data_IF_714869255527
#
_entry.id   IF_714869255527
#
_cell.length_a   1.000
_cell.length_b   1.000
_cell.length_c   1.000
_cell.angle_alpha   90.00
_cell.angle_beta   90.00
_cell.angle_gamma   90.00
#
_symmetry.space_group_name_H-M   'P 1'
#
loop_
_entity.id
_entity.type
_entity.pdbx_description
1 polymer ?
#
# COMPACT_ATOMS: atom_id res chain seq x y z
N UNK A 1 10.44 -23.76 37.75
CA UNK A 1 10.24 -22.23 37.05
C UNK A 1 11.23 -22.12 36.05
N UNK A 2 10.57 -21.35 34.80
CA UNK A 2 11.50 -20.86 33.70
C UNK A 2 11.46 -19.00 33.93
N UNK A 3 13.03 -18.21 34.04
CA UNK A 3 12.72 -17.30 34.13
C UNK A 3 12.45 -16.96 32.47
N UNK A 4 11.26 -15.73 32.53
CA UNK A 4 10.92 -14.71 31.98
C UNK A 4 12.33 -14.17 31.40
N UNK A 5 12.46 -14.08 30.28
CA UNK A 5 13.58 -13.63 29.68
C UNK A 5 13.65 -11.96 30.15
N UNK A 6 13.89 -11.06 30.81
CA UNK A 6 13.93 -9.25 31.02
C UNK A 6 14.12 -8.66 29.67
N UNK A 7 14.01 -8.90 28.62
CA UNK A 7 14.16 -8.18 27.28
C UNK A 7 12.79 -8.59 26.78
N UNK A 8 11.92 -9.97 27.31
CA UNK A 8 10.56 -9.66 26.56
C UNK A 8 9.65 -8.85 27.79
N UNK A 9 10.08 -8.59 28.81
CA UNK A 9 9.41 -7.96 29.98
C UNK A 9 9.68 -6.73 29.27
N UNK A 10 10.61 -5.96 29.05
CA UNK A 10 10.68 -4.50 28.46
C UNK A 10 10.09 -3.87 27.38
N UNK A 11 10.02 -5.25 26.41
CA UNK A 11 9.82 -4.81 25.06
C UNK A 11 7.85 -5.16 25.42
N UNK A 12 7.34 -5.55 26.35
CA UNK A 12 6.01 -5.79 26.84
C UNK A 12 5.16 -4.62 27.34
N UNK A 13 6.17 -4.06 28.22
CA UNK A 13 6.24 -2.43 28.74
C UNK A 13 6.09 -1.38 27.83
N UNK A 14 7.39 -1.55 27.41
CA UNK A 14 7.38 -0.22 26.02
C UNK A 14 5.90 -0.25 24.92
N UNK A 15 5.26 -1.16 24.54
CA UNK A 15 4.23 -1.44 23.94
C UNK A 15 2.90 -1.22 24.52
N UNK A 16 2.69 -1.29 26.18
CA UNK A 16 2.02 -0.85 26.44
C UNK A 16 1.56 0.71 27.22
N UNK A 17 2.89 1.02 26.62
CA UNK A 17 2.97 2.81 26.64
C UNK A 17 2.55 3.86 25.46
N UNK A 18 2.32 3.11 24.23
CA UNK A 18 2.29 3.48 22.95
C UNK A 18 0.34 3.71 22.81
N UNK A 19 0.42 4.94 22.56
CA UNK A 19 -1.35 5.22 22.24
C UNK A 19 -1.69 4.07 21.36
N UNK A 20 -3.03 3.00 21.66
CA UNK A 20 -3.48 2.14 21.23
C UNK A 20 -3.62 2.89 19.70
N UNK A 21 -3.11 1.65 18.75
CA UNK A 21 -3.09 1.89 17.29
C UNK A 21 -5.02 1.65 16.73
N UNK A 22 -5.51 0.94 17.73
CA UNK A 22 -6.86 0.54 17.13
C UNK A 22 -7.88 1.39 18.11
N UNK A 23 -9.21 1.67 17.58
CA UNK A 23 -10.18 2.23 17.98
C UNK A 23 -11.33 0.96 18.79
N UNK A 24 -12.57 1.48 19.22
CA UNK A 24 -13.44 0.67 19.63
C UNK A 24 -14.30 0.27 17.78
N UNK A 25 -14.55 -0.86 17.67
CA UNK A 25 -16.02 -1.24 16.48
C UNK A 25 -16.42 -0.05 16.55
N UNK A 26 -16.77 0.54 15.36
CA UNK A 26 -17.78 1.12 14.96
C UNK A 26 -18.97 0.65 14.88
N UNK A 27 -20.27 1.25 15.33
CA UNK A 27 -21.45 0.07 15.61
C UNK A 27 -21.97 -0.14 14.64
N UNK A 28 -21.77 0.64 13.03
CA UNK A 28 -22.67 0.09 12.20
C UNK A 28 -21.70 -1.05 11.34
N UNK A 29 -20.10 -0.70 11.61
CA UNK A 29 -19.11 -2.05 11.08
C UNK A 29 -18.94 -3.13 12.17
N UNK A 30 -20.08 -3.11 13.24
CA UNK A 30 -19.94 -4.50 14.02
C UNK A 30 -20.15 -5.86 13.35
N UNK A 31 -19.38 -6.53 14.41
CA UNK A 31 -18.91 -7.73 13.61
C UNK A 31 -20.33 -9.32 13.95
N UNK A 32 -20.59 -10.11 14.02
CA UNK A 32 -21.38 -11.16 14.83
C UNK A 32 -20.59 -11.66 15.87
N UNK A 33 -19.96 -11.22 16.75
CA UNK A 33 -18.78 -11.96 17.60
C UNK A 33 -19.39 -13.60 17.94
N UNK A 34 -20.43 -14.10 18.56
CA UNK A 34 -20.77 -15.36 18.57
C UNK A 34 -20.62 -16.02 17.54
N UNK A 35 -20.89 -15.80 16.33
CA UNK A 35 -20.60 -16.73 15.11
C UNK A 35 -19.43 -16.86 14.95
N UNK A 36 -18.51 -15.58 15.03
CA UNK A 36 -16.80 -15.57 14.82
C UNK A 36 -16.50 -16.42 15.76
N UNK A 37 -16.87 -16.19 16.48
CA UNK A 37 -16.05 -17.34 18.27
C UNK A 37 -15.94 -18.46 17.35
N UNK A 38 -17.73 -19.05 17.51
CA UNK A 38 -18.09 -20.55 16.69
C UNK A 38 -17.18 -20.73 15.57
N UNK A 39 -16.98 -20.19 15.08
CA UNK A 39 -16.06 -20.48 13.33
C UNK A 39 -14.59 -20.49 13.83
N UNK A 40 -13.88 -19.68 14.37
CA UNK A 40 -12.31 -19.30 15.01
C UNK A 40 -12.16 -20.15 16.03
N UNK A 41 -13.45 -21.32 16.41
CA UNK A 41 -12.86 -22.27 17.68
C UNK A 41 -11.43 -23.25 17.09
N UNK A 42 -10.83 -24.09 17.73
CA UNK A 42 -9.77 -24.96 16.42
C UNK A 42 -8.87 -24.78 15.67
N UNK A 43 -9.36 -23.19 14.89
CA UNK A 43 -8.83 -23.39 13.40
C UNK A 43 -7.52 -22.08 13.95
N UNK A 44 -7.69 -21.50 15.20
CA UNK A 44 -6.46 -20.55 15.66
C UNK A 44 -5.77 -21.11 17.06
N UNK A 45 -4.52 -20.45 17.07
CA UNK A 45 -4.05 -20.58 18.66
C UNK A 45 -4.89 -19.39 19.27
N UNK A 46 -5.02 -19.44 20.69
CA UNK A 46 -6.20 -19.04 21.76
C UNK A 46 -7.37 -18.72 22.01
N UNK A 47 -7.70 -19.54 20.68
CA UNK A 47 -9.51 -19.22 20.93
C UNK A 47 -9.83 -19.98 21.77
N UNK A 48 -9.67 -20.36 22.73
CA UNK A 48 -9.74 -21.30 24.16
C UNK A 48 -10.34 -20.38 25.21
N UNK A 49 -9.90 -18.92 24.68
CA UNK A 49 -9.95 -17.83 26.08
C UNK A 49 -10.74 -16.47 25.22
N UNK A 50 -11.21 -15.64 25.61
CA UNK A 50 -12.19 -14.48 25.56
C UNK A 50 -11.97 -13.85 24.35
N UNK A 51 -12.52 -13.54 23.16
CA UNK A 51 -12.09 -12.70 22.07
C UNK A 51 -12.22 -11.04 22.49
N UNK A 52 -11.47 -10.60 22.42
CA UNK A 52 -11.77 -8.90 22.43
C UNK A 52 -11.79 -8.42 20.91
N UNK A 53 -12.81 -7.67 20.38
CA UNK A 53 -12.44 -7.21 18.71
C UNK A 53 -12.17 -5.45 18.76
N UNK A 54 -11.40 -5.19 18.39
CA UNK A 54 -10.98 -3.26 17.82
C UNK A 54 -11.37 -3.49 16.55
N UNK A 55 -10.96 -2.26 15.81
CA UNK A 55 -10.97 -1.64 14.86
C UNK A 55 -9.75 -0.91 14.12
N UNK A 56 -9.12 -1.15 13.19
CA UNK A 56 -7.90 -0.02 12.93
C UNK A 56 -8.46 0.94 12.65
N UNK A 57 -8.30 2.50 12.71
CA UNK A 57 -9.05 3.59 12.42
C UNK A 57 -8.78 4.11 10.99
N UNK A 58 -7.83 3.20 10.24
CA UNK A 58 -7.64 3.53 8.75
C UNK A 58 -8.14 2.76 7.78
N UNK A 59 -8.26 2.51 6.93
CA UNK A 59 -8.75 1.44 6.26
C UNK A 59 -10.33 1.96 5.55
N UNK A 60 -10.17 2.69 4.40
CA UNK A 60 -11.66 3.14 4.06
C UNK A 60 -11.79 2.27 2.71
N UNK A 61 -10.89 1.49 1.87
CA UNK A 61 -10.60 0.75 0.85
C UNK A 61 -11.27 -0.86 1.57
N UNK A 62 -10.77 -1.08 2.70
CA UNK A 62 -11.29 -2.74 3.50
C UNK A 62 -11.30 -2.39 4.88
N UNK A 63 -12.25 -2.87 5.38
CA UNK A 63 -12.44 -3.35 7.21
C UNK A 63 -11.42 -4.15 7.50
N UNK A 64 -10.77 -3.53 8.34
CA UNK A 64 -9.10 -4.67 9.81
C UNK A 64 -9.76 -4.33 11.10
N UNK A 65 -9.76 -5.36 11.38
CA UNK A 65 -10.26 -5.45 12.92
C UNK A 65 -9.08 -6.00 13.46
N UNK A 66 -8.76 -5.71 14.79
CA UNK A 66 -7.59 -6.46 15.48
C UNK A 66 -8.79 -7.37 16.38
N UNK A 67 -8.08 -8.77 16.60
CA UNK A 67 -8.90 -9.94 17.09
C UNK A 67 -7.24 -9.89 18.16
N UNK A 68 -8.00 -10.11 19.48
CA UNK A 68 -7.26 -10.83 20.53
C UNK A 68 -7.69 -11.31 21.46
N UNK A 69 -6.64 -12.59 21.83
CA UNK A 69 -6.95 -13.33 22.56
C UNK A 69 -6.04 -13.30 23.80
N UNK A 70 -5.95 -13.61 24.80
CA UNK A 70 -4.77 -13.64 26.33
C UNK A 70 -3.52 -13.52 25.59
N UNK A 71 -2.82 -14.52 24.86
CA UNK A 71 -1.83 -14.45 24.77
C UNK A 71 -1.07 -14.39 23.03
N UNK A 72 -2.32 -13.88 21.93
CA UNK A 72 -2.25 -14.20 20.68
C UNK A 72 -3.08 -13.29 20.15
N UNK A 73 -2.83 -12.48 19.33
CA UNK A 73 -3.32 -11.73 18.26
C UNK A 73 -3.34 -11.59 17.01
N UNK A 74 -4.38 -11.61 16.20
CA UNK A 74 -4.39 -11.46 14.39
C UNK A 74 -5.18 -10.27 14.20
N UNK A 75 -5.22 -10.37 12.77
CA UNK A 75 -5.90 -9.38 11.94
C UNK A 75 -6.57 -9.69 11.16
N UNK A 76 -7.93 -9.47 11.12
CA UNK A 76 -9.37 -9.71 10.39
C UNK A 76 -9.15 -8.74 9.16
N UNK A 77 -9.32 -8.82 7.98
CA UNK A 77 -9.66 -8.11 7.26
C UNK A 77 -10.93 -8.32 6.10
N UNK A 78 -11.85 -7.61 5.54
CA UNK A 78 -12.81 -7.80 4.96
C UNK A 78 -13.43 -6.89 3.88
N UNK A 79 -14.33 -6.79 2.80
CA UNK A 79 -14.24 -5.81 2.17
C UNK A 79 -15.31 -4.78 2.90
N UNK A 80 -15.36 -3.22 2.29
CA UNK A 80 -16.06 -2.47 3.24
C UNK A 80 -17.43 -2.88 3.43
N UNK A 81 -17.78 -2.38 3.77
CA UNK A 81 -19.67 -2.68 3.80
C UNK A 81 -20.52 -1.70 2.54
N UNK A 82 -21.64 -2.32 1.72
CA UNK A 82 -22.48 -1.95 0.96
C UNK A 82 -21.68 -2.39 -0.83
N UNK A 83 -22.39 -1.48 -1.71
CA UNK A 83 -21.89 -2.23 -3.02
C UNK A 83 -20.71 -2.17 -3.02
N UNK A 84 -19.64 -3.01 -3.68
CA UNK A 84 -18.10 -3.02 -3.88
C UNK A 84 -18.25 -3.22 -5.71
N UNK A 85 -17.36 -2.41 -6.00
CA UNK A 85 -17.47 -2.90 -7.90
C UNK A 85 -16.68 -4.31 -8.05
N UNK A 86 -17.05 -4.92 -9.45
CA UNK A 86 -16.63 -5.97 -9.81
C UNK A 86 -15.03 -5.94 -9.52
N UNK A 87 -14.53 -7.28 -9.28
CA UNK A 87 -12.97 -7.22 -9.23
C UNK A 87 -12.30 -6.26 -8.28
N UNK A 88 -13.25 -5.45 -7.38
CA UNK A 88 -12.08 -4.46 -6.07
C UNK A 88 -12.47 -5.75 -4.71
N UNK A 89 -10.92 -4.92 -3.86
CA UNK A 89 -12.14 -5.96 -2.69
C UNK A 89 -11.99 -7.29 -2.78
N UNK A 90 -10.88 -7.64 -3.30
CA UNK A 90 -11.03 -9.41 -3.28
C UNK A 90 -10.06 -9.88 -2.68
N UNK A 91 -10.57 -10.32 -1.31
CA UNK A 91 -10.01 -10.92 -0.14
C UNK A 91 -9.62 -12.09 -0.57
N UNK A 92 -10.09 -13.30 -1.64
CA UNK A 92 -8.90 -14.06 -1.93
C UNK A 92 -7.87 -14.63 -2.63
N UNK A 93 -7.72 -13.25 -2.89
CA UNK A 93 -6.27 -12.42 -4.11
C UNK A 93 -5.44 -12.19 -3.25
N UNK A 94 -5.43 -11.55 -2.28
CA UNK A 94 -4.66 -10.98 -0.93
C UNK A 94 -4.67 -11.94 -0.74
N UNK A 95 -5.57 -12.78 0.57
CA UNK A 95 -4.86 -14.20 0.97
C UNK A 95 -4.41 -15.11 0.06
N UNK A 96 -4.34 -15.62 -0.74
CA UNK A 96 -3.76 -16.09 -1.95
C UNK A 96 -2.06 -16.04 -2.04
N UNK A 97 -1.90 -14.40 -2.27
CA UNK A 97 -0.14 -14.19 -2.23
C UNK A 97 0.05 -14.14 -0.55
N UNK A 98 -0.80 -13.77 0.51
CA UNK A 98 -0.13 -13.32 1.89
C UNK A 98 -0.02 -15.24 2.53
N UNK A 99 -0.64 -15.87 2.00
CA UNK A 99 -0.73 -17.02 2.49
C UNK A 99 0.94 -17.74 1.97
N UNK A 100 1.23 -17.76 1.05
CA UNK A 100 2.55 -18.30 0.32
C UNK A 100 3.93 -17.13 0.24
N UNK A 101 3.85 -16.23 0.26
CA UNK A 101 4.70 -14.86 0.37
C UNK A 101 5.28 -14.97 1.17
N UNK A 102 4.80 -15.04 2.14
CA UNK A 102 5.50 -14.65 3.57
C UNK A 102 6.79 -15.52 3.78
N UNK A 103 6.80 -17.12 3.15
CA UNK A 103 7.57 -17.96 3.88
C UNK A 103 9.05 -17.65 2.82
N UNK A 104 9.07 -16.57 1.75
CA UNK A 104 10.09 -16.31 1.57
C UNK A 104 10.59 -14.37 1.14
N UNK A 105 9.21 -13.68 1.82
CA UNK A 105 9.68 -12.40 2.10
C UNK A 105 8.99 -12.07 3.46
N UNK A 106 9.48 -12.31 4.29
CA UNK A 106 9.47 -11.68 6.24
C UNK A 106 8.62 -10.58 6.27
N UNK A 107 8.74 -9.25 5.67
CA UNK A 107 7.90 -8.58 5.29
C UNK A 107 6.33 -8.32 4.86
N UNK A 108 6.07 -9.43 4.10
CA UNK A 108 4.39 -9.96 3.97
C UNK A 108 3.68 -10.83 4.99
N UNK A 109 2.66 -10.10 5.57
CA UNK A 109 2.27 -10.52 6.99
C UNK A 109 1.45 -12.11 6.55
N UNK A 110 1.80 -13.16 7.40
CA UNK A 110 1.53 -14.60 7.15
C UNK A 110 0.24 -14.49 7.54
N UNK A 111 -0.69 -14.97 6.17
CA UNK A 111 -1.99 -15.36 6.25
C UNK A 111 -2.28 -16.66 6.85
N UNK A 112 -3.41 -16.42 7.67
CA UNK A 112 -3.72 -18.15 8.23
C UNK A 112 -4.95 -18.35 7.68
N UNK A 113 -5.94 -18.04 7.48
CA UNK A 113 -7.41 -18.57 7.03
C UNK A 113 -8.12 -17.66 6.16
N UNK A 114 -8.74 -18.24 5.87
CA UNK A 114 -9.41 -17.36 4.41
C UNK A 114 -10.69 -18.15 4.23
N UNK A 115 -12.27 -17.15 4.74
CA UNK A 115 -13.32 -17.74 4.46
C UNK A 115 -14.51 -16.84 3.32
N UNK A 116 -14.65 -17.69 2.68
CA UNK A 116 -15.76 -17.19 1.43
C UNK A 116 -17.12 -17.11 2.25
N UNK A 117 -17.45 -17.93 2.75
CA UNK A 117 -18.99 -17.84 3.22
C UNK A 117 -19.75 -16.30 3.76
N UNK A 118 -20.41 -15.47 2.68
CA UNK A 118 -20.34 -14.75 3.92
C UNK A 118 -21.46 -14.93 5.24
N UNK A 119 -22.15 -16.04 5.69
CA UNK A 119 -22.85 -16.26 6.63
C UNK A 119 -22.46 -16.02 7.84
N UNK A 120 -21.03 -16.27 8.24
CA UNK A 120 -20.10 -15.59 9.52
C UNK A 120 -20.35 -14.78 9.85
N UNK A 121 -20.16 -13.27 8.93
CA UNK A 121 -19.69 -11.81 9.52
C UNK A 121 -20.44 -10.84 8.48
N UNK A 122 -21.14 -12.25 7.37
CA UNK A 122 -21.75 -11.04 6.24
C UNK A 122 -20.61 -10.59 5.05
N UNK A 123 -19.87 -11.08 5.09
CA UNK A 123 -19.17 -10.93 4.03
C UNK A 123 -17.68 -12.20 3.68
N UNK A 124 -17.21 -12.30 2.67
CA UNK A 124 -15.85 -12.92 2.93
C UNK A 124 -14.86 -12.29 3.77
N UNK A 125 -13.73 -12.75 4.49
CA UNK A 125 -13.04 -12.43 5.05
C UNK A 125 -11.80 -13.34 4.82
N UNK A 126 -10.51 -12.97 5.54
CA UNK A 126 -9.25 -13.74 5.68
C UNK A 126 -8.60 -12.94 7.03
N UNK A 127 -7.76 -14.15 7.54
CA UNK A 127 -7.37 -13.87 8.95
C UNK A 127 -5.83 -13.84 9.14
N UNK A 128 -5.21 -12.74 9.55
CA UNK A 128 -3.27 -12.57 8.91
C UNK A 128 -2.97 -12.42 10.28
N UNK A 129 -1.82 -12.35 10.53
CA UNK A 129 -0.58 -11.97 11.26
C UNK A 129 -1.04 -10.60 11.58
N UNK A 130 -0.92 -10.21 13.00
CA UNK A 130 -0.86 -8.90 13.46
C UNK A 130 1.22 -8.85 13.55
N UNK A 131 1.31 -7.60 13.02
CA UNK A 131 2.51 -7.17 12.36
C UNK A 131 2.53 -5.90 13.56
N UNK A 132 4.04 -5.21 14.61
CA UNK A 132 4.01 -4.48 15.50
C UNK A 132 4.93 -3.22 15.25
N UNK A 133 4.78 -2.15 14.90
CA UNK A 133 5.78 -0.87 14.47
C UNK A 133 5.01 0.31 14.17
N UNK A 134 5.69 1.16 13.31
CA UNK A 134 5.45 2.53 12.72
C UNK A 134 4.64 2.53 11.76
N UNK A 135 4.03 2.98 11.48
CA UNK A 135 3.38 3.74 9.71
C UNK A 135 3.47 5.37 10.37
N UNK A 136 4.28 5.13 9.02
CA UNK A 136 4.78 6.96 9.32
C UNK A 136 3.40 7.50 7.63
N UNK A 137 2.83 8.59 8.31
CA UNK A 137 2.41 9.28 7.43
C UNK A 137 2.71 11.01 7.23
N UNK A 138 1.84 11.29 7.54
CA UNK A 138 2.16 13.37 6.96
C UNK A 138 2.92 13.73 7.98
N UNK A 139 3.53 13.09 9.19
CA UNK A 139 4.54 13.48 10.30
C UNK A 139 5.65 12.59 10.70
N UNK A 140 6.94 13.15 11.38
CA UNK A 140 7.61 11.42 11.25
C UNK A 140 7.67 11.48 12.73
N UNK A 141 7.54 10.39 13.16
CA UNK A 141 6.73 9.53 14.80
C UNK A 141 7.82 10.45 15.69
N UNK A 142 7.39 10.41 16.66
CA UNK A 142 8.08 11.19 17.97
C UNK A 142 9.70 10.32 18.31
N UNK A 143 9.09 8.96 17.87
CA UNK A 143 10.39 7.73 18.28
C UNK A 143 11.38 7.80 17.60
N UNK A 144 11.40 8.80 16.26
CA UNK A 144 12.81 8.89 15.77
C UNK A 144 13.30 10.47 15.01
N UNK A 145 12.02 11.28 16.14
CA UNK A 145 12.49 12.73 16.43
C UNK A 145 14.59 12.96 16.32
N UNK A 146 14.74 12.23 17.36
CA UNK A 146 15.43 12.39 17.79
C UNK A 146 16.88 11.40 17.34
N UNK A 147 16.84 10.52 16.05
CA UNK A 147 17.82 10.11 14.68
C UNK A 147 18.01 11.00 14.15
N UNK A 148 19.40 11.71 13.91
CA UNK A 148 19.77 11.75 13.05
C UNK A 148 19.96 10.94 11.61
N UNK A 149 19.42 12.02 10.08
CA UNK A 149 19.12 10.90 9.01
C UNK A 149 18.52 9.96 9.06
N UNK A 150 16.75 10.54 10.14
CA UNK A 150 15.62 9.14 9.64
C UNK A 150 15.26 8.69 8.40
N UNK A 151 14.74 10.37 8.17
CA UNK A 151 14.26 10.29 6.73
C UNK A 151 15.02 9.56 5.62
N UNK A 152 16.63 9.61 5.63
CA UNK A 152 17.11 9.03 4.70
C UNK A 152 17.64 6.95 5.04
N UNK A 153 17.71 7.26 6.32
CA UNK A 153 17.41 5.83 6.54
C UNK A 153 16.20 4.88 6.32
N UNK A 154 14.69 5.55 6.65
CA UNK A 154 13.30 5.56 5.74
C UNK A 154 13.89 5.02 4.44
N UNK A 155 14.49 6.32 3.61
CA UNK A 155 14.49 6.23 2.30
C UNK A 155 15.00 5.28 1.78
N UNK A 156 16.30 4.73 1.99
CA UNK A 156 16.89 3.69 2.00
C UNK A 156 16.31 1.91 2.40
N UNK A 157 15.73 1.97 3.72
CA UNK A 157 14.89 0.58 3.95
C UNK A 157 14.14 0.48 2.89
N UNK A 158 12.97 1.08 2.50
CA UNK A 158 12.23 1.48 1.25
C UNK A 158 12.49 0.81 0.14
N UNK A 159 13.93 1.39 -0.35
CA UNK A 159 13.89 0.82 -1.89
C UNK A 159 14.76 -0.60 -1.29
N UNK A 160 15.64 -0.84 -0.73
CA UNK A 160 15.95 -2.42 -0.28
C UNK A 160 15.20 -3.15 -0.63
N UNK A 161 13.95 -2.77 0.72
CA UNK A 161 12.41 -4.14 0.72
C UNK A 161 12.11 -4.27 -0.91
N UNK A 162 12.06 -3.18 -1.12
CA UNK A 162 11.50 -2.73 -2.66
C UNK A 162 12.36 -4.09 -3.96
N UNK A 163 13.73 -3.88 -3.65
CA UNK A 163 14.51 -4.34 -4.54
C UNK A 163 14.28 -6.17 -3.68
N UNK A 164 14.56 -6.85 -2.56
CA UNK A 164 13.90 -8.08 -2.29
C UNK A 164 12.78 -8.24 -2.40
N UNK A 165 11.62 -7.83 -2.57
CA UNK A 165 10.54 -7.84 -3.00
C UNK A 165 10.70 -8.72 -4.38
N UNK A 166 11.21 -7.61 -5.54
CA UNK A 166 11.30 -7.86 -6.63
C UNK A 166 12.12 -9.21 -6.88
N UNK A 167 13.10 -9.52 -6.05
CA UNK A 167 13.66 -11.11 -6.30
C UNK A 167 12.92 -12.27 -5.84
N UNK A 168 12.12 -12.35 -5.34
CA UNK A 168 11.23 -13.56 -5.09
C UNK A 168 10.87 -14.23 -5.99
N UNK A 169 10.95 -15.55 -5.91
CA UNK A 169 10.92 -16.37 -7.52
C UNK A 169 9.72 -16.72 -6.52
N UNK A 170 8.64 -15.93 -7.74
CA UNK A 170 7.27 -16.47 -7.64
C UNK A 170 6.38 -17.81 -8.16
N UNK A 171 7.57 -18.39 -9.29
CA UNK A 171 7.30 -19.26 -9.47
C UNK A 171 7.48 -20.36 -8.45
N UNK A 172 8.60 -20.62 -7.68
CA UNK A 172 8.43 -21.79 -6.68
C UNK A 172 7.40 -21.43 -5.49
N UNK A 173 7.13 -19.94 -5.27
CA UNK A 173 5.43 -20.21 -4.75
C UNK A 173 4.23 -20.11 -5.09
N UNK A 174 4.37 -20.94 -6.49
CA UNK A 174 3.06 -21.11 -6.88
C UNK A 174 2.32 -19.79 -7.16
N UNK A 175 3.14 -18.68 -7.52
CA UNK A 175 2.13 -17.48 -7.94
C UNK A 175 2.09 -16.73 -9.90
N UNK A 176 2.37 -18.19 -10.51
CA UNK A 176 3.02 -17.83 -11.71
C UNK A 176 1.53 -17.25 -12.70
N UNK A 177 0.35 -17.90 -11.84
CA UNK A 177 -1.04 -17.30 -12.41
C UNK A 177 -1.62 -16.18 -11.68
N UNK A 178 -0.75 -15.47 -10.68
CA UNK A 178 -1.04 -14.18 -10.19
C UNK A 178 -1.42 -13.16 -11.36
N UNK A 179 -0.73 -13.36 -12.39
CA UNK A 179 -1.07 -12.04 -13.55
C UNK A 179 -0.46 -12.73 -14.94
N UNK A 180 -0.53 -11.53 -16.00
CA UNK A 180 0.02 -11.45 -17.25
C UNK A 180 0.76 -10.45 -17.42
N UNK A 181 2.04 -11.24 -17.60
CA UNK A 181 3.33 -9.92 -17.42
C UNK A 181 3.31 -9.79 -18.76
N UNK A 182 3.17 -10.53 -19.83
CA UNK A 182 3.08 -10.31 -21.45
C UNK A 182 2.20 -8.87 -21.52
N UNK A 183 2.61 -7.84 -21.71
CA UNK A 183 2.08 -6.86 -22.31
C UNK A 183 1.11 -6.08 -20.93
N UNK A 184 1.95 -6.06 -19.85
CA UNK A 184 1.85 -5.83 -18.53
C UNK A 184 1.64 -4.17 -18.80
N UNK A 185 2.42 -3.42 -19.06
CA UNK A 185 3.08 -1.79 -19.12
C UNK A 185 1.87 -1.11 -19.99
N UNK A 186 1.67 -1.38 -21.22
CA UNK A 186 0.14 -1.24 -22.13
C UNK A 186 -0.71 -1.70 -21.47
N UNK A 187 -1.35 -2.53 -21.03
CA UNK A 187 -2.45 -3.07 -20.40
C UNK A 187 -3.01 -2.19 -18.93
N UNK A 188 -1.39 -1.20 -18.74
CA UNK A 188 -1.46 -0.47 -17.37
C UNK A 188 -2.28 1.06 -17.87
N UNK A 189 -0.99 1.44 -18.54
CA UNK A 189 -1.84 2.43 -19.31
C UNK A 189 -3.34 2.81 -20.03
N UNK A 190 -3.31 1.63 -20.89
CA UNK A 190 -5.05 1.21 -21.38
C UNK A 190 -5.80 1.68 -20.60
N UNK A 191 -5.80 0.59 -19.37
CA UNK A 191 -6.58 0.76 -18.03
C UNK A 191 -7.14 1.68 -17.60
N UNK A 192 -5.99 2.53 -16.79
CA UNK A 192 -5.77 3.41 -16.26
C UNK A 192 -6.64 4.64 -17.03
N UNK A 193 -6.27 4.81 -18.48
CA UNK A 193 -7.13 5.76 -19.62
C UNK A 193 -8.57 5.86 -19.72
N UNK A 194 -9.11 3.99 -19.73
CA UNK A 194 -10.32 4.09 -19.95
C UNK A 194 -11.05 4.37 -18.07
N UNK A 195 -10.43 3.75 -17.32
CA UNK A 195 -10.89 4.62 -15.98
C UNK A 195 -10.58 6.20 -15.64
N UNK A 196 -10.07 7.15 -16.44
CA UNK A 196 -10.00 8.14 -15.96
C UNK A 196 -11.33 8.68 -17.69
N UNK A 197 -11.33 7.70 -18.52
CA UNK A 197 -12.84 8.33 -19.55
C UNK A 197 -13.70 7.77 -18.99
N UNK A 198 -13.57 6.88 -18.07
CA UNK A 198 -15.04 6.70 -17.49
C UNK A 198 -15.95 7.50 -15.92
N UNK A 199 -14.68 8.11 -15.77
CA UNK A 199 -14.78 9.07 -14.47
C UNK A 199 -14.63 10.64 -14.55
N UNK A 200 -14.46 11.08 -15.84
CA UNK A 200 -13.24 12.49 -16.10
C UNK A 200 -15.15 13.32 -15.77
N UNK A 201 -15.23 14.08 -15.18
CA UNK A 201 -16.07 15.75 -14.97
C UNK A 201 -16.48 16.17 -16.20
N UNK A 202 -15.01 16.50 -16.53
CA UNK A 202 -14.77 17.77 -17.91
C UNK A 202 -13.56 16.75 -18.62
N UNK A 203 -13.44 17.50 -20.13
CA UNK A 203 -12.20 17.39 -20.58
C UNK A 203 -11.03 17.84 -20.22
N UNK A 204 -9.81 17.23 -19.94
CA UNK A 204 -8.57 18.19 -20.05
C UNK A 204 -7.58 17.73 -20.77
N UNK A 205 -7.08 18.67 -21.60
CA UNK A 205 -6.50 18.10 -22.57
C UNK A 205 -5.24 17.71 -22.59
N UNK A 206 -4.42 18.06 -21.22
CA UNK A 206 -3.09 17.52 -20.30
C UNK A 206 -3.12 16.10 -20.58
N UNK A 207 -4.45 15.45 -20.17
CA UNK A 207 -4.43 14.07 -19.75
C UNK A 207 -4.98 13.35 -20.91
N UNK A 208 -5.52 13.38 -22.20
CA UNK A 208 -5.22 12.78 -22.99
C UNK A 208 -4.02 13.32 -23.81
N UNK A 209 -3.08 14.27 -23.88
CA UNK A 209 -1.65 14.32 -24.48
C UNK A 209 -0.65 13.52 -23.44
N UNK A 210 -1.07 13.01 -22.17
CA UNK A 210 0.17 12.36 -21.43
C UNK A 210 -0.12 10.88 -21.82
N UNK A 211 -1.70 10.50 -22.15
CA UNK A 211 -1.67 8.96 -22.40
C UNK A 211 -1.11 9.36 -23.91
N UNK A 212 -1.05 9.71 -24.80
CA UNK A 212 -0.72 9.76 -26.18
C UNK A 212 1.10 9.70 -26.21
N UNK A 213 1.64 10.27 -24.88
CA UNK A 213 2.97 10.31 -25.15
C UNK A 213 3.25 9.04 -24.14
N UNK A 214 2.59 8.64 -23.29
CA UNK A 214 2.92 7.24 -22.63
C UNK A 214 2.62 5.90 -23.54
N UNK A 215 1.65 5.94 -24.37
CA UNK A 215 1.57 5.27 -25.71
C UNK A 215 3.11 4.97 -26.73
N UNK A 216 3.06 6.52 -27.02
CA UNK A 216 4.05 6.69 -28.03
C UNK A 216 5.84 6.14 -27.23
N UNK A 217 5.41 6.25 -26.20
CA UNK A 217 7.21 6.50 -25.32
C UNK A 217 7.00 4.69 -24.42
N UNK A 218 6.24 3.39 -24.83
CA UNK A 218 5.80 2.50 -24.22
C UNK A 218 7.56 1.74 -24.06
N UNK A 219 8.13 1.49 -23.30
CA UNK A 219 9.61 0.47 -22.51
C UNK A 219 9.42 -1.01 -23.37
N UNK A 220 10.09 -1.39 -23.78
CA UNK A 220 10.24 -2.80 -24.04
C UNK A 220 10.27 -3.65 -22.62
N UNK A 221 9.52 -4.67 -22.79
CA UNK A 221 9.57 -5.44 -21.80
C UNK A 221 10.38 -6.10 -21.02
N UNK A 222 10.67 -5.89 -19.95
CA UNK A 222 12.16 -5.66 -18.96
C UNK A 222 11.62 -7.40 -18.33
N UNK A 223 12.15 -7.64 -17.13
CA UNK A 223 12.22 -8.30 -16.37
C UNK A 223 10.63 -8.68 -15.69
N UNK A 224 10.28 -9.69 -15.28
CA UNK A 224 8.75 -9.95 -14.93
C UNK A 224 9.03 -10.32 -13.38
N UNK A 225 8.43 -9.53 -12.54
CA UNK A 225 8.69 -9.80 -10.76
C UNK A 225 7.30 -9.91 -10.36
N UNK A 226 7.02 -10.42 -9.10
CA UNK A 226 5.62 -10.17 -8.15
C UNK A 226 6.31 -8.51 -8.09
N UNK A 227 5.36 -8.07 -8.26
CA UNK A 227 4.60 -6.31 -8.29
C UNK A 227 3.85 -6.01 -7.57
N UNK A 228 3.81 -5.00 -6.49
CA UNK A 228 2.95 -4.78 -4.91
C UNK A 228 1.78 -4.13 -5.76
N UNK A 229 1.75 -3.23 -6.74
CA UNK A 229 1.13 -2.37 -7.48
C UNK A 229 0.58 -0.95 -7.06
N UNK A 230 0.80 -0.54 -5.25
CA UNK A 230 0.24 0.28 -4.86
C UNK A 230 1.43 0.40 -3.45
N UNK A 231 3.01 0.21 -4.05
CA UNK A 231 4.04 0.55 -3.44
C UNK A 231 4.26 1.96 -2.56
N UNK A 232 4.29 2.36 -1.31
CA UNK A 232 4.18 3.58 -0.59
C UNK A 232 4.39 3.86 0.54
N UNK A 233 5.32 4.50 1.06
CA UNK A 233 5.45 4.47 2.80
C UNK A 233 4.48 4.59 3.55
N UNK A 234 2.82 4.75 3.37
CA UNK A 234 1.91 4.81 4.17
C UNK A 234 1.58 3.07 4.08
N UNK A 235 1.73 2.15 3.00
CA UNK A 235 1.64 1.20 3.40
C UNK A 235 2.59 0.13 4.21
N UNK A 236 4.09 1.11 4.75
CA UNK A 236 4.87 0.03 5.04
C UNK A 236 4.84 0.29 6.56
N UNK A 237 5.41 -0.38 7.32
CA UNK A 237 5.49 -0.59 8.91
C UNK A 237 6.98 -0.66 9.07
N UNK A 238 7.62 0.00 10.19
CA UNK A 238 8.92 0.30 10.23
C UNK A 238 8.72 -0.39 12.10
N UNK A 239 10.01 -0.50 12.39
CA UNK A 239 10.35 -0.84 13.99
C UNK A 239 10.25 0.31 14.76
N UNK A 240 10.32 0.09 15.98
CA UNK A 240 9.79 1.66 16.58
C UNK A 240 10.74 2.05 17.16
N UNK A 241 11.78 1.25 16.86
CA UNK A 241 13.67 1.89 17.71
C UNK A 241 14.42 1.93 16.62
N UNK A 242 14.03 1.83 15.20
CA UNK A 242 15.24 1.60 14.21
C UNK A 242 14.20 1.86 12.85
N UNK A 243 14.30 3.39 12.33
CA UNK A 243 14.36 3.83 11.08
C UNK A 243 14.53 2.78 9.72
N UNK A 244 16.00 2.17 10.02
CA UNK A 244 16.25 1.17 8.98
C UNK A 244 15.62 -0.12 8.54
N UNK A 245 15.25 -0.61 9.85
CA UNK A 245 14.19 -1.76 9.79
C UNK A 245 12.21 -1.74 9.29
N UNK A 246 12.43 -1.95 8.12
CA UNK A 246 10.99 -2.56 7.62
C UNK A 246 11.03 -3.22 8.48
N UNK A 247 9.51 -3.64 8.94
CA UNK A 247 8.64 -4.75 9.77
C UNK A 247 7.13 -5.61 9.12
N UNK A 248 6.44 -4.55 8.27
CA UNK A 248 5.64 -5.31 7.41
C UNK A 248 5.36 -4.22 6.10
N UNK A 249 4.82 -4.81 4.87
CA UNK A 249 4.66 -4.25 3.77
C UNK A 249 2.44 -5.02 3.70
N UNK A 250 2.01 -3.83 3.59
CA UNK A 250 0.63 -4.23 4.24
C UNK A 250 -0.14 -3.45 2.26
N UNK A 251 -1.44 -3.98 2.46
CA UNK A 251 -2.22 -3.73 1.10
C UNK A 251 -1.92 -4.89 -0.32
N UNK A 252 -2.06 -5.73 -0.21
CA UNK A 252 -1.02 -6.49 -1.50
C UNK A 252 -2.76 -6.65 -2.15
N UNK A 253 -3.12 -6.42 -2.10
CA UNK A 253 -5.02 -6.48 -2.86
C UNK A 253 -4.29 -6.66 -4.23
N UNK A 254 -3.53 -5.61 -4.77
CA UNK A 254 -3.23 -5.21 -6.15
C UNK A 254 -2.33 -6.07 -6.36
N UNK A 255 -1.77 -6.63 -5.89
CA UNK A 255 -0.46 -7.62 -6.06
C UNK A 255 -0.56 -8.88 -7.44
N UNK A 256 0.67 -7.96 -8.39
CA UNK A 256 0.16 -9.03 -9.83
C UNK A 256 1.92 -9.65 -10.03
N UNK A 257 1.91 -10.44 -11.35
CA UNK A 257 3.26 -10.20 -11.92
C UNK A 257 3.37 -9.12 -12.92
N UNK A 258 4.44 -8.55 -12.84
CA UNK A 258 4.34 -7.24 -13.58
C UNK A 258 6.47 -6.88 -13.65
N UNK A 259 6.03 -5.25 -14.89
CA UNK A 259 7.95 -4.95 -14.70
C UNK A 259 7.71 -4.30 -13.01
N UNK A 260 8.69 -4.63 -12.81
CA UNK A 260 9.33 -4.16 -11.56
C UNK A 260 9.46 -2.52 -11.27
N UNK A 261 9.46 -1.79 -12.47
CA UNK A 261 10.22 -0.31 -12.68
C UNK A 261 8.36 0.34 -12.30
N UNK A 262 7.57 -0.51 -12.35
CA UNK A 262 6.53 0.07 -11.87
C UNK A 262 5.82 0.42 -10.67
N UNK A 263 6.22 -0.60 -9.81
CA UNK A 263 6.61 0.13 -8.18
C UNK A 263 7.37 0.58 -7.77
N UNK A 264 8.20 0.85 -8.69
CA UNK A 264 9.68 2.12 -8.38
C UNK A 264 8.87 3.36 -9.01
N UNK A 265 8.53 3.74 -9.66
CA UNK A 265 7.20 5.20 -10.42
C UNK A 265 6.22 5.29 -9.32
N UNK A 266 5.74 4.01 -8.73
CA UNK A 266 4.65 4.40 -7.91
C UNK A 266 4.82 4.98 -6.80
N UNK A 267 6.56 4.52 -6.17
CA UNK A 267 7.02 5.13 -4.93
C UNK A 267 7.41 6.62 -5.25
N UNK A 268 7.88 6.76 -6.62
CA UNK A 268 8.17 7.86 -7.04
C UNK A 268 7.23 9.18 -7.17
N UNK A 269 5.69 8.46 -7.06
CA UNK A 269 4.59 9.25 -7.56
C UNK A 269 4.14 10.15 -5.91
N UNK A 270 4.79 8.93 -5.19
CA UNK A 270 4.04 9.71 -4.03
C UNK A 270 5.10 10.29 -2.93
N UNK A 271 6.29 10.78 -3.60
CA UNK A 271 7.56 10.86 -2.97
C UNK A 271 7.82 12.49 -3.10
N UNK A 272 7.65 12.69 -1.99
CA UNK A 272 7.74 14.34 -1.74
C UNK A 272 9.32 14.44 -2.48
N UNK A 273 9.69 15.67 -3.28
CA UNK A 273 11.04 15.58 -3.82
C UNK A 273 10.80 17.87 -3.71
N UNK A 274 11.71 17.89 -3.01
CA UNK A 274 12.48 19.32 -2.77
C UNK A 274 11.68 20.57 -4.03
N UNK A 275 11.87 19.87 -4.94
CA UNK A 275 11.44 20.47 -6.90
C UNK A 275 10.29 20.23 -6.81
N UNK A 276 9.36 19.79 -6.16
CA UNK A 276 8.09 19.91 -6.58
C UNK A 276 7.40 21.02 -6.32
N UNK A 277 6.37 21.13 -6.88
CA UNK A 277 5.58 22.24 -6.88
C UNK A 277 4.63 22.53 -5.90
N UNK A 278 4.26 23.33 -4.74
CA UNK A 278 3.49 23.25 -3.54
C UNK A 278 2.26 22.73 -3.58
N UNK A 279 1.49 22.80 -4.35
CA UNK A 279 0.54 22.39 -4.85
C UNK A 279 0.56 20.64 -4.55
N UNK A 280 1.15 20.07 -5.10
CA UNK A 280 1.97 18.64 -5.10
C UNK A 280 2.61 18.00 -3.79
N UNK A 281 3.35 18.72 -3.57
CA UNK A 281 4.02 18.45 -1.88
C UNK A 281 2.89 18.50 -0.72
N UNK A 282 2.04 19.57 -0.70
CA UNK A 282 1.14 19.76 0.32
C UNK A 282 -0.37 18.43 0.30
N UNK A 283 -0.58 17.88 -0.49
CA UNK A 283 -1.52 17.12 -1.04
C UNK A 283 -1.35 15.36 -0.81
N UNK A 284 0.23 14.97 -0.77
CA UNK A 284 1.08 13.97 -0.51
C UNK A 284 0.77 13.48 1.22
N UNK A 285 0.65 12.34 0.89
CA UNK A 285 0.56 11.55 2.63
C UNK A 285 2.52 10.99 2.81
N UNK A 286 3.28 11.82 3.33
CA UNK A 286 4.89 12.38 3.53
C UNK A 286 5.27 12.91 4.53
N UNK A 287 5.67 12.90 5.13
CA UNK A 287 6.27 13.81 6.00
C UNK A 287 6.91 14.76 5.51
N UNK A 288 7.50 16.18 5.59
CA UNK A 288 7.92 17.40 4.85
C UNK A 288 9.15 17.46 6.07
N UNK A 289 10.52 16.52 6.00
CA UNK A 289 11.94 16.50 6.50
C UNK A 289 12.49 16.59 5.40
N UNK A 290 13.69 17.02 5.41
CA UNK A 290 14.64 17.75 4.48
C UNK A 290 15.49 16.42 4.45
N UNK A 291 15.27 15.24 5.42
CA UNK A 291 16.36 14.16 5.21
C UNK A 291 16.34 13.37 4.65
N UNK A 292 14.59 12.96 4.19
CA UNK A 292 14.71 12.74 3.00
C UNK A 292 15.48 12.28 1.81
N UNK A 293 15.63 10.85 1.20
CA UNK A 293 16.61 11.20 0.23
C UNK A 293 15.58 11.35 -1.44
N UNK A 294 16.04 12.22 -2.01
CA UNK A 294 15.67 12.92 -3.52
C UNK A 294 15.40 11.65 -4.23
N UNK A 295 14.15 12.02 -5.48
CA UNK A 295 13.53 10.70 -6.05
C UNK A 295 14.80 10.25 -7.12
N UNK A 296 15.95 11.26 -7.24
CA UNK A 296 17.33 10.76 -7.86
C UNK A 296 17.69 9.70 -6.80
N UNK A 297 18.29 9.92 -6.15
CA UNK A 297 18.88 9.14 -4.96
C UNK A 297 18.38 7.73 -5.05
N UNK A 298 16.52 7.75 -4.68
CA UNK A 298 15.63 6.50 -4.65
C UNK A 298 16.20 5.43 -6.12
N UNK A 299 16.24 6.40 -6.91
CA UNK A 299 16.32 5.48 -8.31
C UNK A 299 17.59 5.02 -8.16
N UNK A 300 19.10 5.64 -7.94
CA UNK A 300 20.25 5.07 -8.14
C UNK A 300 20.40 4.26 -6.80
N UNK A 301 20.17 4.04 -6.10
CA UNK A 301 20.14 3.08 -5.11
C UNK A 301 18.96 1.80 -5.68
N UNK A 302 17.87 1.94 -6.01
CA UNK A 302 17.60 0.72 -7.27
C UNK A 302 18.27 0.24 -7.60
N UNK A 303 18.83 0.84 -8.89
CA UNK A 303 19.88 0.31 -9.51
C UNK A 303 21.07 -0.57 -9.03
N UNK A 304 22.03 0.69 -8.24
CA UNK A 304 22.84 -0.34 -7.63
C UNK A 304 22.20 -1.96 -7.05
N UNK A 305 21.53 -1.80 -6.32
CA UNK A 305 20.89 -2.64 -5.58
C UNK A 305 20.53 -4.31 -6.37
N UNK A 306 19.76 -3.47 -7.28
CA UNK A 306 18.77 -4.70 -8.32
C UNK A 306 19.46 -5.09 -9.55
N UNK A 307 20.82 -4.54 -10.36
CA UNK A 307 21.16 -4.07 -11.49
C UNK A 307 20.33 -3.64 -12.36
N UNK A 308 19.41 -3.30 -12.03
CA UNK A 308 18.11 -3.25 -12.82
C UNK A 308 18.59 -1.73 -13.68
N UNK A 309 18.38 -2.07 -14.88
CA UNK A 309 18.25 -0.67 -16.38
C UNK A 309 17.12 0.40 -15.57
N UNK A 310 17.72 1.54 -15.22
CA UNK A 310 16.52 2.37 -15.14
C UNK A 310 16.56 3.87 -16.07
N UNK A 311 17.14 3.79 -16.79
CA UNK A 311 17.05 4.57 -18.03
C UNK A 311 15.34 5.05 -18.38
N UNK A 312 14.92 4.32 -18.35
CA UNK A 312 13.46 4.62 -18.80
C UNK A 312 11.95 4.96 -17.10
N UNK A 313 13.29 5.50 -15.92
CA UNK A 313 12.32 5.76 -14.70
C UNK A 313 11.03 6.91 -14.73
N UNK A 314 11.47 7.82 -15.59
CA UNK A 314 10.74 8.92 -16.34
C UNK A 314 9.38 8.34 -16.57
N UNK A 315 9.70 7.40 -17.25
CA UNK A 315 8.28 6.73 -18.27
C UNK A 315 6.97 6.32 -17.00
N UNK A 316 7.73 5.64 -16.34
CA UNK A 316 7.13 4.76 -15.02
C UNK A 316 6.79 5.87 -14.05
N UNK A 317 7.54 7.23 -13.21
CA UNK A 317 7.11 8.18 -12.84
C UNK A 317 5.92 8.96 -13.26
N UNK A 318 5.48 8.97 -14.91
CA UNK A 318 4.76 10.04 -15.37
C UNK A 318 3.62 8.43 -15.24
N UNK A 319 3.60 7.42 -15.36
CA UNK A 319 2.39 6.27 -15.43
C UNK A 319 2.43 6.59 -14.03
N UNK A 320 3.09 6.59 -13.04
CA UNK A 320 2.30 6.65 -11.74
C UNK A 320 1.25 7.81 -11.31
N UNK A 321 1.76 9.22 -11.68
CA UNK A 321 1.26 10.33 -11.73
C UNK A 321 0.03 10.39 -12.31
N UNK A 322 -0.10 9.81 -13.38
CA UNK A 322 -1.24 9.28 -14.57
C UNK A 322 -2.47 8.34 -14.19
N UNK A 323 -1.50 7.49 -12.95
CA UNK A 323 -2.67 6.10 -12.52
C UNK A 323 -3.26 7.09 -11.25
N UNK A 324 -2.27 8.24 -10.97
CA UNK A 324 -3.07 8.98 -10.02
C UNK A 324 -4.10 9.65 -10.47
N UNK A 325 -3.87 10.62 -11.48
CA UNK A 325 -5.18 11.16 -12.07
C UNK A 325 -6.47 9.87 -11.57
N UNK A 326 -6.58 8.89 -12.46
CA UNK A 326 -7.61 8.57 -12.59
C UNK A 326 -8.04 7.68 -11.25
N UNK A 327 -7.31 7.91 -10.12
CA UNK A 327 -7.49 7.71 -8.89
C UNK A 327 -8.59 8.62 -8.29
N UNK A 328 -8.06 9.57 -8.46
CA UNK A 328 -8.65 11.31 -7.93
C UNK A 328 -9.80 11.15 -8.66
N UNK A 329 -10.03 11.52 -10.23
CA UNK A 329 -11.04 11.07 -10.78
C UNK A 329 -12.32 10.45 -10.16
N UNK A 330 -11.96 8.96 -10.27
CA UNK A 330 -12.90 8.10 -9.62
C UNK A 330 -13.40 8.57 -8.19
N UNK A 331 -12.72 9.19 -7.47
CA UNK A 331 -12.77 9.50 -5.98
C UNK A 331 -14.06 10.79 -6.25
N UNK A 332 -13.41 12.00 -7.12
CA UNK A 332 -14.17 12.89 -7.20
C UNK A 332 -15.49 12.48 -7.70
N UNK A 333 -15.82 12.23 -9.26
CA UNK A 333 -17.20 11.84 -9.87
C UNK A 333 -18.23 10.90 -8.42
N UNK A 334 -17.43 10.13 -7.36
CA UNK A 334 -18.42 9.58 -6.71
C UNK A 334 -18.61 11.05 -5.32
N UNK A 335 -18.17 11.56 -5.16
CA UNK A 335 -18.40 12.86 -4.29
C UNK A 335 -19.40 14.08 -5.22
N UNK A 336 -19.08 13.59 -6.07
CA UNK A 336 -20.10 14.80 -7.03
C UNK A 336 -21.55 14.25 -6.83
N UNK A 337 -21.65 12.84 -7.45
CA UNK A 337 -23.13 11.63 -7.18
C UNK A 337 -23.50 11.56 -5.49
N UNK A 338 -22.85 12.28 -4.78
CA UNK A 338 -23.11 12.18 -2.96
C UNK A 338 -22.98 10.96 -2.73
N UNK A 339 -22.33 9.97 -3.49
CA UNK A 339 -21.56 8.52 -2.86
C UNK A 339 -20.65 8.56 -1.52
N UNK A 340 -19.86 9.84 -1.63
CA UNK A 340 -19.15 10.04 -0.05
C UNK A 340 -19.29 10.96 -0.04
N UNK A 341 -19.19 12.01 1.61
CA UNK A 341 -19.54 13.29 2.39
C UNK A 341 -18.02 13.57 2.53
N UNK A 342 -17.36 13.26 1.97
CA UNK A 342 -15.87 13.45 2.69
C UNK A 342 -15.50 14.74 1.85
N UNK A 343 -15.25 16.04 2.71
CA UNK A 343 -15.37 17.46 1.96
C UNK A 343 -13.43 17.38 1.10
N UNK A 344 -12.64 17.02 1.84
CA UNK A 344 -11.39 16.50 1.14
C UNK A 344 -11.38 16.41 -0.62
N UNK A 345 -12.33 15.87 -0.46
CA UNK A 345 -12.34 15.33 -2.38
C UNK A 345 -12.78 16.24 -2.90
N UNK A 346 -13.24 17.78 -2.22
CA UNK A 346 -14.20 18.62 -2.90
C UNK A 346 -13.25 19.44 -4.34
N UNK A 347 -11.78 19.44 -3.83
CA UNK A 347 -10.89 20.58 -4.53
C UNK A 347 -10.29 19.17 -5.73
N UNK A 348 -10.49 18.29 -5.35
CA UNK A 348 -9.99 16.97 -6.52
C UNK A 348 -10.23 17.48 -8.26
N UNK A 349 -11.54 17.73 -8.49
CA UNK A 349 -11.75 18.45 -10.32
C UNK A 349 -10.60 19.64 -10.26
N UNK A 350 -10.22 20.32 -9.59
CA UNK A 350 -8.63 21.34 -9.65
C UNK A 350 -7.35 20.69 -9.80
N UNK A 351 -7.22 19.63 -8.91
CA UNK A 351 -5.96 18.92 -8.48
C UNK A 351 -5.56 18.40 -10.34
N UNK A 352 -7.10 17.61 -10.68
CA UNK A 352 -6.31 16.79 -11.75
C UNK A 352 -5.65 17.50 -13.41
N UNK A 353 -6.20 19.17 -13.10
CA UNK A 353 -5.15 19.47 -14.31
C UNK A 353 -3.80 19.85 -14.07
N UNK A 354 -3.82 20.21 -12.77
CA UNK A 354 -2.04 20.74 -12.37
C UNK A 354 -1.25 19.54 -12.14
N UNK A 355 -2.00 18.20 -11.88
CA UNK A 355 -1.12 16.98 -11.88
C UNK A 355 -0.52 16.61 -13.15
N UNK A 356 -1.46 17.00 -14.20
CA UNK A 356 -1.29 16.18 -15.70
C UNK A 356 -0.32 17.46 -16.02
N UNK A 357 -0.46 18.62 -15.95
CA UNK A 357 0.62 19.53 -16.16
C UNK A 357 1.78 19.30 -15.53
N UNK A 358 1.89 19.10 -14.06
CA UNK A 358 2.89 18.69 -13.47
C UNK A 358 3.72 17.25 -14.30
N UNK A 359 3.26 16.24 -14.84
CA UNK A 359 3.16 15.30 -15.18
C UNK A 359 3.71 15.37 -16.64
N UNK A 360 3.16 16.17 -17.53
CA UNK A 360 4.23 16.87 -18.59
C UNK A 360 4.88 17.37 -18.68
N UNK A 361 5.24 18.35 -17.68
CA UNK A 361 6.64 18.94 -17.28
C UNK A 361 7.79 17.54 -17.01
N UNK A 362 7.45 16.66 -16.44
CA UNK A 362 8.68 15.55 -15.80
C UNK A 362 8.90 14.91 -17.40
N UNK A 363 7.65 14.52 -17.86
CA UNK A 363 7.92 13.96 -19.63
C UNK A 363 8.77 14.53 -20.61
N UNK A 364 8.41 15.90 -20.59
CA UNK A 364 9.51 17.17 -21.67
C UNK A 364 10.64 16.99 -20.58
N UNK A 365 11.49 16.89 -19.63
CA UNK A 365 12.04 17.26 -19.07
C UNK A 365 12.57 16.20 -18.07
N UNK A 366 13.30 14.76 -18.64
CA UNK A 366 13.78 13.73 -17.83
C UNK A 366 14.53 14.10 -16.68
N UNK A 367 15.26 14.92 -16.32
CA UNK A 367 16.56 15.56 -15.63
C UNK A 367 15.75 16.25 -14.49
N UNK A 368 14.35 16.57 -14.38
CA UNK A 368 13.17 16.44 -13.22
C UNK A 368 12.28 15.82 -12.38
N UNK A 369 13.39 14.40 -12.43
CA UNK A 369 13.17 13.20 -11.31
C UNK A 369 13.08 13.30 -10.02
#
# INVERSE_FOLDING_TARGET
>A
MKFINWQQQDKFSKLMSQKPDTIPVRPEESLDQEKLLVYLKDKLKGTNTPLNIRQFPGGKANLTYHLSYKNYEYVLRRPPLGPVASGAHDMSREYSVLSTLHKSFELAPKAYLYEEDPSIIGAPFFIMERKHGLVIRTEMPDEFSNISNAGENISLALVDALVELHKVSYSELGLGELGKPEGFIRRQVEGWYKRWCNAKHRDISDVETLYDWLISNLPKSGQTSLVHNDYKLDNCMFSFNDPNQLVAIFDWDMCTLGDPLSDLGSLLCYWIDPRDPPFFTNSLIMPKDESFLSRIQLVQRYAEKSGTDTTHITFYHVLGLFRLIGIIAQIYIRFLKGQTKDKRFANFGEAIPLIARFALGISNNPNQL
#
